data_IF_132713765941
#
_entry.id   IF_132713765941
#
_cell.length_a   1.000
_cell.length_b   1.000
_cell.length_c   1.000
_cell.angle_alpha   90.00
_cell.angle_beta   90.00
_cell.angle_gamma   90.00
#
_symmetry.space_group_name_H-M   'P 1'
#
loop_
_entity.id
_entity.type
_entity.pdbx_description
1 polymer ?
#
# COMPACT_ATOMS: atom_id res chain seq x y z
N UNK A 1 14.98 -4.16 -8.65
CA UNK A 1 14.87 -3.30 -7.27
C UNK A 1 13.36 -3.51 -6.92
N UNK A 2 13.32 -3.69 -5.83
CA UNK A 2 12.05 -3.65 -4.78
C UNK A 2 11.61 -2.37 -4.36
N UNK A 3 10.25 -2.30 -4.07
CA UNK A 3 9.77 -0.99 -3.83
C UNK A 3 10.32 -1.03 -2.35
N UNK A 4 10.45 0.36 -1.86
CA UNK A 4 10.80 0.68 -0.67
C UNK A 4 8.91 1.65 0.30
N UNK A 5 9.24 0.95 1.03
CA UNK A 5 7.67 0.60 2.24
C UNK A 5 9.08 -0.02 3.28
N UNK A 6 8.10 0.78 4.58
CA UNK A 6 8.42 0.64 5.97
C UNK A 6 7.24 0.83 6.70
N UNK A 7 6.98 -0.12 6.86
CA UNK A 7 5.48 -0.12 7.95
C UNK A 7 5.51 1.03 9.78
N UNK A 8 7.27 0.79 9.87
CA UNK A 8 7.70 1.51 11.03
C UNK A 8 7.88 3.23 10.68
N UNK A 9 7.81 3.25 9.74
CA UNK A 9 8.54 4.85 9.26
C UNK A 9 7.00 5.86 8.48
N UNK A 10 7.05 7.00 9.48
CA UNK A 10 5.73 7.49 9.42
C UNK A 10 5.83 8.28 8.42
N UNK A 11 6.59 8.51 7.45
CA UNK A 11 6.93 8.34 5.94
C UNK A 11 5.84 7.54 5.09
N UNK A 12 5.68 6.09 5.54
CA UNK A 12 5.52 5.23 4.58
C UNK A 12 3.85 4.96 5.20
N UNK A 13 3.67 4.89 6.44
CA UNK A 13 2.36 4.16 7.21
C UNK A 13 2.38 5.09 8.08
N UNK A 14 0.76 5.77 8.28
CA UNK A 14 0.09 6.99 9.54
C UNK A 14 -1.43 6.45 9.46
N UNK A 15 -1.67 6.23 10.84
CA UNK A 15 -1.29 5.94 11.83
C UNK A 15 0.03 5.52 12.19
N UNK A 16 0.65 4.68 13.08
CA UNK A 16 1.61 3.63 13.75
C UNK A 16 0.82 3.13 14.19
N UNK A 17 0.21 1.52 14.42
CA UNK A 17 -0.38 0.68 14.80
C UNK A 17 -1.77 0.90 14.73
N UNK A 18 -2.98 0.50 15.72
CA UNK A 18 -4.41 0.15 15.11
C UNK A 18 -4.85 1.53 15.34
N UNK A 19 -6.02 1.40 14.33
CA UNK A 19 -6.94 3.04 14.07
C UNK A 19 -8.17 2.80 14.48
N UNK A 20 -8.68 3.85 15.05
CA UNK A 20 -10.07 3.41 14.66
C UNK A 20 -11.35 3.36 13.81
N UNK A 21 -12.02 2.83 13.88
CA UNK A 21 -12.87 2.90 12.50
C UNK A 21 -13.42 3.93 12.19
N UNK A 22 -13.35 4.33 10.64
CA UNK A 22 -13.80 5.48 10.55
C UNK A 22 -12.22 6.80 10.33
N UNK A 23 -10.96 6.28 10.77
CA UNK A 23 -10.16 7.14 10.79
C UNK A 23 -9.10 7.08 9.77
N UNK A 24 -9.17 7.55 8.84
CA UNK A 24 -7.65 7.13 7.81
C UNK A 24 -6.69 7.06 7.86
N UNK A 25 -6.00 5.50 6.83
CA UNK A 25 -4.77 5.38 7.05
C UNK A 25 -4.15 5.94 6.34
N UNK A 26 -3.22 6.60 5.89
CA UNK A 26 -2.21 7.18 5.16
C UNK A 26 -1.34 6.21 4.46
N UNK A 27 -0.94 5.50 3.55
CA UNK A 27 0.27 4.55 2.91
C UNK A 27 1.05 4.96 1.98
N UNK A 28 1.80 4.86 1.54
CA UNK A 28 2.84 5.35 0.75
C UNK A 28 3.80 4.62 0.51
N UNK A 29 4.27 4.66 -1.12
CA UNK A 29 5.43 3.89 -1.71
C UNK A 29 6.40 5.00 -2.04
N UNK A 30 7.79 4.10 -2.02
CA UNK A 30 8.81 4.78 -2.98
C UNK A 30 9.25 4.00 -4.01
N UNK A 31 9.34 4.40 -5.51
CA UNK A 31 9.37 2.94 -6.48
C UNK A 31 10.28 3.91 -7.68
N UNK A 32 11.76 2.73 -7.81
CA UNK A 32 12.65 2.98 -8.41
C UNK A 32 12.01 3.47 -9.89
N UNK A 33 12.52 4.73 -10.63
CA UNK A 33 12.27 5.00 -11.86
C UNK A 33 12.83 3.74 -12.94
N UNK A 34 13.57 2.92 -12.83
CA UNK A 34 14.62 2.11 -13.58
C UNK A 34 12.90 1.38 -13.85
N UNK A 35 12.05 0.93 -12.84
CA UNK A 35 10.87 -0.34 -13.21
C UNK A 35 10.31 0.47 -14.38
N UNK A 36 10.30 1.76 -14.53
CA UNK A 36 9.43 2.38 -15.74
C UNK A 36 8.08 2.46 -15.31
N UNK A 37 7.16 2.32 -16.66
CA UNK A 37 5.80 2.71 -16.26
C UNK A 37 5.08 1.70 -14.69
N UNK A 38 4.66 2.10 -13.79
CA UNK A 38 3.67 1.25 -12.93
C UNK A 38 2.15 1.84 -12.94
N UNK A 39 1.66 1.37 -12.30
CA UNK A 39 -0.31 1.62 -11.72
C UNK A 39 0.09 0.78 -10.52
N UNK A 40 0.55 1.31 -9.43
CA UNK A 40 0.69 0.50 -8.06
C UNK A 40 -0.88 0.54 -7.20
N UNK A 41 -1.47 -0.65 -6.83
CA UNK A 41 -2.98 -0.91 -6.16
C UNK A 41 -2.20 -1.19 -4.68
N UNK A 42 -2.86 -0.90 -3.63
CA UNK A 42 -2.74 -1.63 -2.58
C UNK A 42 -4.17 -2.46 -2.33
N UNK A 43 -3.59 -3.75 -1.84
CA UNK A 43 -4.39 -4.41 -1.98
C UNK A 43 -4.71 -4.95 -0.37
N UNK A 44 -6.19 -4.55 -0.52
CA UNK A 44 -6.86 -5.03 1.51
C UNK A 44 -7.60 -6.13 1.56
N UNK A 45 -7.16 -7.20 2.30
CA UNK A 45 -7.77 -8.71 2.95
C UNK A 45 -8.40 -8.63 4.18
N UNK A 46 -9.68 -8.40 4.67
CA UNK A 46 -10.05 -8.45 5.94
C UNK A 46 -9.68 -10.30 6.61
N UNK A 47 -8.80 -10.22 7.90
CA UNK A 47 -8.97 -11.53 8.78
C UNK A 47 -10.29 -12.50 8.21
N UNK A 48 -9.60 -13.56 7.97
CA UNK A 48 -10.95 -14.65 8.43
C UNK A 48 -12.36 -14.55 6.99
N UNK A 49 -11.91 -13.41 6.27
CA UNK A 49 -12.43 -13.34 5.09
C UNK A 49 -12.17 -14.04 3.84
N UNK A 50 -12.66 -14.44 3.22
CA UNK A 50 -12.25 -15.41 1.88
C UNK A 50 -12.91 -14.59 0.51
N UNK A 51 -13.53 -13.30 0.53
CA UNK A 51 -13.34 -12.80 -0.49
C UNK A 51 -12.88 -12.01 -0.97
N UNK A 52 -13.31 -11.42 -2.38
CA UNK A 52 -11.95 -11.64 -3.40
C UNK A 52 -11.64 -9.32 -2.63
N UNK A 53 -10.34 -10.11 -2.50
CA UNK A 53 -9.42 -8.31 -2.04
C UNK A 53 -9.90 -7.57 -2.35
N UNK A 54 -9.99 -6.32 -1.83
CA UNK A 54 -10.08 -4.68 -2.16
C UNK A 54 -9.13 -4.06 -2.43
N UNK A 55 -9.24 -3.68 -3.97
CA UNK A 55 -7.72 -2.77 -4.68
C UNK A 55 -8.19 -1.75 -4.32
N UNK A 56 -7.05 -0.94 -4.30
CA UNK A 56 -6.91 0.80 -4.02
C UNK A 56 -5.78 1.18 -4.82
N UNK A 57 -6.06 1.97 -6.09
CA UNK A 57 -5.32 2.52 -7.18
C UNK A 57 -4.81 3.62 -6.53
N UNK A 58 -3.47 3.78 -6.32
CA UNK A 58 -2.69 4.58 -5.83
C UNK A 58 -2.14 5.80 -6.70
N UNK A 59 -2.42 6.88 -5.76
CA UNK A 59 -1.75 8.57 -7.05
C UNK A 59 -0.70 8.61 -6.75
N UNK A 60 0.06 9.18 -7.85
CA UNK A 60 1.33 10.00 -8.27
C UNK A 60 1.12 10.91 -7.15
N UNK A 61 2.15 10.87 -6.48
CA UNK A 61 2.73 12.35 -5.42
C UNK A 61 4.01 13.39 -6.15
N UNK A 62 4.92 12.45 -7.21
CA UNK A 62 5.69 13.14 -7.56
C UNK A 62 6.72 12.11 -7.37
N UNK A 63 8.18 13.34 -7.76
CA UNK A 63 8.90 12.19 -8.48
C UNK A 63 10.46 13.30 -7.51
N UNK A 64 11.33 11.97 -7.02
CA UNK A 64 12.56 12.89 -6.60
C UNK A 64 13.74 12.10 -7.39
N UNK A 65 15.09 12.37 -7.07
CA UNK A 65 15.95 11.82 -8.01
C UNK A 65 16.01 10.35 -7.99
N UNK A 66 15.46 9.58 -9.17
CA UNK A 66 16.00 7.68 -9.34
C UNK A 66 14.43 7.50 -8.41
N UNK A 67 13.32 7.93 -8.10
CA UNK A 67 11.94 7.61 -7.39
C UNK A 67 10.67 8.00 -8.11
N UNK A 68 9.94 7.25 -8.15
CA UNK A 68 8.30 8.39 -7.91
C UNK A 68 7.81 7.88 -6.77
N UNK A 69 7.04 8.68 -6.20
CA UNK A 69 6.48 8.66 -5.29
C UNK A 69 4.68 8.69 -4.92
N UNK A 70 4.38 7.24 -4.79
CA UNK A 70 2.41 7.14 -4.68
C UNK A 70 2.46 6.89 -3.10
N UNK A 71 0.88 7.27 -3.02
CA UNK A 71 -0.03 7.02 -1.99
C UNK A 71 -0.99 6.88 -2.00
N UNK A 72 -1.80 6.28 -0.87
CA UNK A 72 -3.56 6.13 -1.18
C UNK A 72 -3.81 6.70 0.61
N UNK A 73 -4.80 7.05 0.32
CA UNK A 73 -5.40 6.68 1.87
C UNK A 73 -6.53 6.21 2.10
N UNK A 74 -6.92 5.50 3.00
CA UNK A 74 -8.03 4.42 3.12
C UNK A 74 -8.75 4.30 4.44
N UNK A 75 -9.91 4.61 4.46
CA UNK A 75 -11.04 4.70 5.28
C UNK A 75 -11.61 3.36 5.49
N UNK A 76 -11.85 2.68 6.72
CA UNK A 76 -12.52 1.38 7.12
C UNK A 76 -13.68 1.68 8.47
N UNK A 77 -14.68 1.55 8.02
CA UNK A 77 -15.72 1.86 9.62
C UNK A 77 -15.86 0.14 9.85
N UNK A 78 -15.62 -1.20 9.15
CA UNK A 78 -15.41 -2.46 9.43
C UNK A 78 -14.67 -2.60 10.69
N UNK A 79 -14.44 -3.13 11.84
CA UNK A 79 -13.73 -2.89 12.63
C UNK A 79 -13.14 -4.41 11.74
N UNK A 80 -11.94 -4.71 12.37
CA UNK A 80 -11.02 -6.39 12.37
C UNK A 80 -9.97 -5.70 11.75
N UNK A 81 -9.00 -6.93 11.48
CA UNK A 81 -7.42 -7.01 11.42
C UNK A 81 -7.54 -7.16 10.17
N UNK A 82 -6.97 -6.49 9.18
CA UNK A 82 -6.69 -6.02 7.58
C UNK A 82 -5.54 -6.63 7.18
N UNK A 83 -4.84 -7.43 6.12
CA UNK A 83 -3.59 -7.56 5.77
C UNK A 83 -3.30 -6.99 4.54
N UNK A 84 -2.69 -6.23 3.91
CA UNK A 84 -2.36 -5.99 2.92
C UNK A 84 -0.92 -5.90 2.27
N UNK A 85 -0.54 -5.88 1.28
CA UNK A 85 0.09 -5.68 -0.15
C UNK A 85 -0.24 -4.86 -0.96
N UNK A 86 1.22 -4.41 -2.02
CA UNK A 86 1.24 -3.67 -3.23
C UNK A 86 1.26 -4.19 -4.20
N UNK A 87 0.72 -4.67 -5.00
CA UNK A 87 0.95 -5.11 -6.34
C UNK A 87 1.20 -3.60 -7.50
N UNK A 88 1.94 -3.92 -8.34
CA UNK A 88 2.89 -3.06 -9.21
C UNK A 88 2.59 -3.66 -10.76
N UNK A 89 0.98 -3.09 -11.13
CA UNK A 89 1.38 -3.49 -12.49
C UNK A 89 2.37 -2.53 -13.72
N UNK A 90 3.48 -3.32 -14.34
CA UNK A 90 4.13 -2.77 -14.48
C UNK A 90 3.88 -2.50 -16.21
N UNK A 91 4.59 -2.04 -16.68
CA UNK A 91 4.87 -2.43 -18.98
C UNK A 91 4.27 -2.85 -18.95
N UNK A 92 4.87 -4.43 -18.46
CA UNK A 92 4.74 -5.61 -19.44
C UNK A 92 3.69 -6.54 -18.77
N UNK A 93 3.03 -6.06 -18.09
CA UNK A 93 1.68 -5.90 -17.08
C UNK A 93 2.17 -7.54 -15.90
N UNK A 94 3.62 -7.14 -15.39
CA UNK A 94 3.76 -7.87 -14.52
C UNK A 94 3.50 -7.59 -13.05
N UNK A 95 2.77 -8.41 -12.08
CA UNK A 95 2.26 -8.01 -10.94
C UNK A 95 4.06 -8.55 -10.21
N UNK A 96 4.46 -7.31 -9.65
CA UNK A 96 5.25 -7.34 -8.32
C UNK A 96 5.13 -7.00 -7.16
N UNK A 97 5.57 -8.51 -6.26
CA UNK A 97 5.48 -8.44 -4.97
C UNK A 97 6.15 -8.80 -4.33
N UNK A 98 6.97 -7.74 -3.22
CA UNK A 98 7.96 -7.83 -2.43
C UNK A 98 7.44 -8.25 -0.96
N UNK A 99 8.29 -9.45 -0.29
CA UNK A 99 8.09 -10.02 1.16
C UNK A 99 8.47 -8.73 1.73
N UNK A 100 8.55 -7.44 2.05
CA UNK A 100 8.90 -6.58 2.43
C UNK A 100 7.87 -5.48 2.02
N UNK A 101 7.04 -5.46 1.27
CA UNK A 101 5.80 -4.30 0.83
C UNK A 101 4.28 -5.17 1.30
N UNK A 102 4.13 -5.17 2.18
CA UNK A 102 3.09 -6.14 3.15
C UNK A 102 2.96 -5.80 4.38
N UNK A 103 1.79 -6.06 5.05
CA UNK A 103 1.80 -5.46 6.49
C UNK A 103 0.46 -5.69 6.94
N UNK A 104 -0.24 -5.20 8.45
CA UNK A 104 -1.26 -5.80 9.07
C UNK A 104 -1.87 -4.02 9.62
N UNK A 105 -3.14 -4.02 9.55
CA UNK A 105 -3.49 -3.02 9.98
C UNK A 105 -4.81 -3.20 10.58
N UNK A 106 -4.95 -2.81 11.84
CA UNK A 106 -6.26 -3.34 12.62
C UNK A 106 -7.11 -1.68 12.51
N UNK A 107 -8.11 -1.90 12.61
CA UNK A 107 -9.29 -0.79 12.86
C UNK A 107 -9.86 -1.26 13.72
N UNK A 108 -10.05 -0.88 14.65
CA UNK A 108 -11.08 -0.92 16.17
C UNK A 108 -12.00 -0.34 16.53
#
# INVERSE_FOLDING_TARGET
MPCLFNSFDPYFKQPFGAVRAGQSVHLSLCIPEELGYVDPHLVLQKEGRYDVPVHYRMKFDGQTPHQNHFSVDVILNDVGLYFYYFDLYTDFRRIVRGPDNCGVVSWQ
#
